data_IF_142521824558
#
_entry.id   IF_142521824558
#
_cell.length_a   1.000
_cell.length_b   1.000
_cell.length_c   1.000
_cell.angle_alpha   90.00
_cell.angle_beta   90.00
_cell.angle_gamma   90.00
#
_symmetry.space_group_name_H-M   'P 1'
#
loop_
_entity.id
_entity.type
_entity.pdbx_description
1 polymer ?
#
# COMPACT_ATOMS: atom_id res chain seq x y z
N UNK A 1 -12.12 10.51 -9.38
CA UNK A 1 -11.49 9.89 -8.04
C UNK A 1 -9.98 9.68 -8.32
N UNK A 2 -9.28 9.06 -9.86
CA UNK A 2 -7.73 9.26 -10.06
C UNK A 2 -7.32 10.33 -9.85
N UNK A 3 -7.52 11.65 -10.11
CA UNK A 3 -6.46 12.63 -9.69
C UNK A 3 -6.50 13.22 -8.57
N UNK A 4 -7.28 12.82 -7.49
CA UNK A 4 -7.06 12.79 -6.13
C UNK A 4 -6.73 11.90 -5.44
N UNK A 5 -6.61 10.75 -5.94
CA UNK A 5 -5.70 9.92 -5.31
C UNK A 5 -4.09 9.90 -6.00
N UNK A 6 -4.04 10.34 -7.09
CA UNK A 6 -2.69 10.72 -7.11
C UNK A 6 -1.93 11.68 -6.43
N UNK A 7 -2.70 12.55 -6.50
CA UNK A 7 -2.25 14.15 -5.10
C UNK A 7 -1.99 13.48 -4.06
N UNK A 8 -2.80 12.80 -3.68
CA UNK A 8 -2.33 12.30 -2.06
C UNK A 8 -1.76 11.46 -1.63
N UNK A 9 -1.44 10.34 -2.94
CA UNK A 9 -0.11 9.75 -3.04
C UNK A 9 1.15 10.82 -3.22
N UNK A 10 1.15 11.65 -3.91
CA UNK A 10 2.03 12.47 -3.66
C UNK A 10 2.86 13.49 -2.32
N UNK A 11 1.57 13.30 -1.47
CA UNK A 11 2.01 14.70 -0.51
C UNK A 11 1.75 13.43 0.45
N UNK A 12 1.69 12.96 0.84
CA UNK A 12 1.65 11.82 1.76
C UNK A 12 2.98 10.90 1.96
N UNK A 13 3.65 10.90 2.98
CA UNK A 13 4.77 9.92 3.39
C UNK A 13 4.47 8.63 3.73
N UNK A 14 3.07 8.30 3.78
CA UNK A 14 2.72 7.05 4.23
C UNK A 14 1.45 6.60 4.29
N UNK A 15 0.76 5.64 4.34
CA UNK A 15 -0.18 5.32 3.90
C UNK A 15 -0.94 4.39 5.19
N UNK A 16 -2.42 4.95 6.28
CA UNK A 16 -2.78 4.41 6.85
C UNK A 16 -4.59 3.80 6.58
N UNK A 17 -4.46 3.05 6.51
CA UNK A 17 -6.02 2.14 6.53
C UNK A 17 -6.54 1.94 8.22
N UNK A 18 -8.27 2.64 8.48
CA UNK A 18 -8.55 2.14 9.56
C UNK A 18 -9.45 1.42 9.23
N UNK A 19 -10.76 0.93 10.07
CA UNK A 19 -11.90 -0.03 9.72
C UNK A 19 -12.38 0.76 9.04
N UNK A 20 -13.16 -0.22 8.15
CA UNK A 20 -13.91 0.58 6.84
C UNK A 20 -14.21 -0.42 6.03
N UNK A 21 -15.43 0.15 5.56
CA UNK A 21 -15.63 -1.06 4.06
C UNK A 21 -15.14 -1.53 2.87
N UNK A 22 -15.77 -1.43 2.00
CA UNK A 22 -15.58 -1.91 0.48
C UNK A 22 -14.68 -0.54 0.22
N UNK A 23 -14.85 0.65 0.34
CA UNK A 23 -14.28 1.79 -0.35
C UNK A 23 -12.97 1.89 0.15
N UNK A 24 -12.61 1.75 1.84
CA UNK A 24 -11.53 1.97 2.32
C UNK A 24 -10.57 0.51 1.91
N UNK A 25 -10.89 -0.95 1.26
CA UNK A 25 -10.80 -2.15 0.89
C UNK A 25 -9.95 -1.31 0.18
N UNK A 26 -10.60 -0.90 -1.09
CA UNK A 26 -10.09 -0.67 -2.36
C UNK A 26 -8.92 0.29 -2.59
N UNK A 27 -9.28 1.88 -1.48
CA UNK A 27 -7.91 2.05 -1.99
C UNK A 27 -6.57 1.71 -0.97
N UNK A 28 -6.75 0.71 -0.04
CA UNK A 28 -5.86 -0.16 0.45
C UNK A 28 -4.86 -1.08 -0.52
N UNK A 29 -5.67 -1.59 -1.31
CA UNK A 29 -5.24 -2.56 -2.67
C UNK A 29 -4.61 -1.90 -3.31
N UNK A 30 -5.12 -0.74 -3.94
CA UNK A 30 -4.55 0.65 -4.97
C UNK A 30 -3.09 0.51 -4.12
N UNK A 31 -2.83 1.03 -3.57
CA UNK A 31 -1.28 1.66 -2.56
C UNK A 31 -0.71 0.65 -2.80
N UNK A 32 -0.94 -0.90 -1.87
CA UNK A 32 -0.15 -2.13 -1.76
C UNK A 32 0.16 -2.25 -3.19
N UNK A 33 -0.34 -2.13 -4.12
CA UNK A 33 -0.24 -2.92 -5.67
C UNK A 33 0.80 -1.78 -6.22
N UNK A 34 0.74 -0.40 -5.98
CA UNK A 34 1.39 0.76 -6.49
C UNK A 34 2.84 0.28 -5.64
N UNK A 35 2.76 -0.13 -4.25
CA UNK A 35 4.16 -0.06 -3.67
C UNK A 35 4.87 -1.40 -4.26
N UNK A 36 4.37 -2.14 -4.64
CA UNK A 36 4.24 -3.73 -5.51
C UNK A 36 5.19 -3.87 -6.69
N UNK A 37 4.44 -2.50 -7.55
CA UNK A 37 5.43 -2.36 -8.56
C UNK A 37 6.25 -1.07 -8.50
N UNK A 38 7.10 -0.74 -7.59
CA UNK A 38 8.15 0.35 -7.02
C UNK A 38 7.84 1.68 -7.71
N UNK A 39 6.50 2.22 -7.69
CA UNK A 39 6.26 3.26 -7.95
C UNK A 39 6.33 3.86 -6.76
N UNK A 40 5.61 3.68 -5.27
CA UNK A 40 6.42 3.95 -4.36
C UNK A 40 7.31 3.11 -2.62
N UNK A 41 7.65 4.00 -2.15
CA UNK A 41 8.67 3.41 -1.36
C UNK A 41 7.81 3.20 0.05
N UNK A 42 6.87 4.26 0.09
CA UNK A 42 6.32 4.67 1.34
C UNK A 42 5.73 3.64 2.07
N UNK A 43 5.95 3.57 3.59
CA UNK A 43 4.70 2.57 4.32
C UNK A 43 3.73 2.58 4.55
N UNK A 44 2.96 1.10 4.16
CA UNK A 44 1.32 1.02 4.39
C UNK A 44 0.97 0.30 5.82
N UNK A 45 0.25 0.93 6.81
CA UNK A 45 0.04 0.56 8.06
C UNK A 45 -1.71 -0.49 7.49
N UNK A 46 -2.18 -0.93 8.52
CA UNK A 46 -3.52 -1.05 8.89
C UNK A 46 -3.66 -0.95 10.34
N UNK A 47 -4.36 -0.14 11.21
CA UNK A 47 -4.64 -0.28 12.26
C UNK A 47 -5.57 -1.39 12.56
N UNK A 48 -5.13 -1.98 13.63
CA UNK A 48 -6.16 -3.53 13.54
C UNK A 48 -6.88 -3.61 14.76
N UNK A 49 -7.64 -2.34 14.69
CA UNK A 49 -8.60 -2.36 15.95
C UNK A 49 -9.32 -3.46 16.52
N UNK A 50 -9.13 -4.24 17.59
CA UNK A 50 -10.06 -5.43 17.89
C UNK A 50 -9.83 -7.04 16.88
N UNK A 51 -9.10 -6.76 16.38
CA UNK A 51 -8.69 -7.48 15.21
C UNK A 51 -9.69 -7.92 13.72
N UNK A 52 -9.96 -6.31 13.88
CA UNK A 52 -10.77 -6.62 12.36
C UNK A 52 -10.18 -6.79 11.09
N UNK A 53 -8.52 -6.65 11.03
CA UNK A 53 -8.11 -7.00 9.74
C UNK A 53 -7.99 -8.12 9.41
N UNK A 54 -7.98 -9.19 10.91
CA UNK A 54 -7.02 -10.63 11.10
C UNK A 54 -7.62 -11.63 9.66
N UNK A 55 -8.71 -11.79 8.95
CA UNK A 55 -9.32 -12.40 8.46
C UNK A 55 -8.58 -11.69 6.91
N UNK A 56 -8.33 -10.15 6.86
CA UNK A 56 -8.07 -10.40 5.65
C UNK A 56 -6.44 -10.38 5.34
N UNK A 57 -5.42 -9.93 6.60
CA UNK A 57 -3.89 -10.70 6.84
C UNK A 57 -3.47 -11.91 6.48
N UNK A 58 -4.82 -12.83 6.86
CA UNK A 58 -4.46 -14.70 7.30
C UNK A 58 -5.00 -14.90 5.46
N UNK A 59 -6.11 -13.92 4.81
CA UNK A 59 -5.97 -14.47 3.67
C UNK A 59 -5.05 -13.76 2.73
N UNK A 60 -4.38 -12.19 2.77
CA UNK A 60 -2.89 -12.52 2.45
C UNK A 60 -1.40 -13.19 2.86
N UNK A 61 -1.53 -13.92 3.75
CA UNK A 61 -0.92 -14.80 4.03
C UNK A 61 -0.38 -16.33 3.35
N UNK A 62 -1.98 -16.63 3.19
CA UNK A 62 -2.68 -17.91 2.19
C UNK A 62 -2.18 -17.67 1.02
N UNK A 63 -2.62 -16.34 0.30
CA UNK A 63 -1.73 -15.82 -0.76
C UNK A 63 -0.42 -16.06 -1.19
N UNK A 64 0.22 -15.53 0.01
CA UNK A 64 1.68 -16.10 0.07
C UNK A 64 2.03 -17.46 -0.10
N UNK A 65 1.66 -17.76 0.81
CA UNK A 65 1.52 -19.47 0.58
C UNK A 65 1.56 -20.07 -0.81
N UNK A 66 0.64 -19.62 -1.85
CA UNK A 66 0.07 -20.16 -2.62
C UNK A 66 1.06 -19.91 -3.73
N UNK A 67 1.88 -18.82 -3.07
CA UNK A 67 2.70 -18.06 -4.51
C UNK A 67 2.15 -17.08 -5.61
N UNK A 68 1.23 -16.83 -4.84
CA UNK A 68 0.52 -15.36 -5.69
C UNK A 68 1.17 -14.31 -5.52
N UNK A 69 1.61 -14.73 -4.17
CA UNK A 69 1.95 -13.02 -3.47
C UNK A 69 3.83 -13.31 -2.98
N UNK A 70 4.57 -12.95 -3.61
CA UNK A 70 5.97 -12.76 -2.59
C UNK A 70 6.14 -12.87 -1.40
N UNK A 71 7.36 -13.55 -0.97
CA UNK A 71 7.48 -13.25 0.55
C UNK A 71 7.62 -11.93 1.12
N UNK A 72 8.73 -11.02 0.02
CA UNK A 72 9.03 -9.97 0.19
C UNK A 72 8.11 -8.59 -0.16
N UNK A 73 7.20 -9.17 -1.07
CA UNK A 73 5.79 -7.76 -1.15
C UNK A 73 4.69 -8.61 0.65
N UNK A 74 4.77 -9.39 0.70
CA UNK A 74 4.09 -9.40 1.83
C UNK A 74 4.41 -8.55 3.07
N UNK A 75 5.81 -7.92 3.08
CA UNK A 75 6.21 -7.48 4.11
C UNK A 75 5.93 -5.75 3.86
N UNK A 76 5.40 -4.83 2.68
CA UNK A 76 4.71 -3.79 2.08
C UNK A 76 2.96 -3.61 3.31
N UNK A 77 2.95 -4.43 3.67
CA UNK A 77 1.78 -4.22 4.89
C UNK A 77 2.38 -4.43 6.67
N UNK A 78 2.40 -3.14 7.18
CA UNK A 78 2.43 -3.31 8.53
C UNK A 78 0.84 -3.31 9.53
N UNK A 79 0.96 -3.39 10.44
CA UNK A 79 -0.49 -4.33 11.26
C UNK A 79 0.03 -3.51 12.68
N UNK A 80 -0.66 -2.93 13.46
CA UNK A 80 -0.89 -3.01 14.91
C UNK A 80 -2.07 -2.60 15.12
N UNK A 81 -2.13 -2.75 16.52
CA UNK A 81 -3.51 -2.95 17.00
C UNK A 81 -3.95 -1.19 17.93
N UNK A 82 -3.00 -0.59 18.21
CA UNK A 82 -2.46 0.79 18.33
C UNK A 82 -1.93 1.85 17.44
N UNK A 83 -2.44 2.97 17.66
CA UNK A 83 -1.72 4.05 16.80
C UNK A 83 -0.56 4.60 17.04
N UNK A 84 0.23 3.75 18.12
CA UNK A 84 1.28 4.74 18.60
C UNK A 84 2.14 3.14 18.02
N UNK A 85 1.86 1.90 18.23
CA UNK A 85 2.63 0.46 17.87
C UNK A 85 2.75 1.28 16.35
N UNK A 86 2.04 1.40 15.64
CA UNK A 86 1.43 1.61 13.91
C UNK A 86 2.35 2.84 13.67
N UNK A 87 2.15 3.79 13.79
CA UNK A 87 3.47 4.59 14.04
C UNK A 87 4.82 4.47 14.22
N UNK A 88 5.18 3.73 15.50
CA UNK A 88 6.70 3.03 15.37
C UNK A 88 7.18 2.43 14.89
N UNK A 89 6.26 1.29 14.12
CA UNK A 89 6.53 0.62 13.15
C UNK A 89 6.84 1.17 11.39
N UNK A 90 5.85 1.96 11.54
CA UNK A 90 6.01 2.72 10.04
C UNK A 90 7.38 3.83 9.60
N UNK A 91 7.91 4.10 10.78
CA UNK A 91 8.99 5.37 10.90
C UNK A 91 10.34 3.96 11.24
N UNK A 92 10.45 3.06 11.14
CA UNK A 92 11.21 1.71 11.73
C UNK A 92 10.97 1.30 10.39
N UNK A 93 10.35 1.18 8.79
CA UNK A 93 9.97 0.73 7.97
C UNK A 93 11.34 1.18 7.36
N UNK A 94 12.02 0.18 6.54
CA UNK A 94 13.22 -0.12 5.05
C UNK A 94 11.80 -0.87 3.88
N UNK A 95 11.82 -0.47 2.66
CA UNK A 95 11.25 -1.52 1.71
C UNK A 95 12.13 -2.80 1.71
N UNK A 96 11.83 -3.52 1.77
CA UNK A 96 12.25 -4.74 1.76
C UNK A 96 12.03 -5.56 0.20
N UNK A 97 11.03 -5.07 -0.41
CA UNK A 97 9.88 -5.79 -1.58
C UNK A 97 10.74 -5.25 -2.66
N UNK A 98 11.18 -6.78 -3.59
CA UNK A 98 12.09 -6.57 -4.81
C UNK A 98 11.38 -5.65 -6.10
N UNK A 99 11.40 -4.70 -6.64
CA UNK A 99 10.42 -4.34 -7.78
C UNK A 99 10.16 -5.37 -8.80
N UNK A 100 8.95 -5.43 -8.60
CA UNK A 100 9.07 -6.66 -9.75
C UNK A 100 8.65 -6.08 -11.35
N UNK A 101 8.94 -5.08 -11.05
CA UNK A 101 8.88 -3.99 -12.76
C UNK A 101 10.34 -3.45 -13.22
N UNK A 102 11.09 -3.59 -14.01
CA UNK A 102 11.86 -2.70 -14.62
C UNK A 102 12.08 -0.95 -14.56
N UNK A 103 12.89 -0.37 -14.14
CA UNK A 103 12.62 1.09 -14.51
C UNK A 103 12.16 1.37 -15.66
N UNK A 104 10.84 0.98 -16.53
CA UNK A 104 10.44 1.95 -17.44
C UNK A 104 9.84 3.28 -16.54
N UNK A 105 10.19 4.62 -17.10
CA UNK A 105 9.71 5.96 -16.55
C UNK A 105 8.03 5.39 -16.14
N UNK A 106 7.37 5.30 -15.34
CA UNK A 106 6.21 5.47 -14.58
C UNK A 106 6.14 6.78 -13.89
N UNK A 107 6.81 7.70 -14.80
CA UNK A 107 6.06 9.04 -14.61
C UNK A 107 4.73 9.16 -14.29
N UNK A 108 4.16 9.58 -13.49
CA UNK A 108 2.90 9.81 -12.90
C UNK A 108 1.83 9.99 -14.26
N UNK A 109 2.62 10.94 -15.01
CA UNK A 109 2.37 11.20 -16.60
C UNK A 109 1.46 10.11 -17.71
N UNK A 110 2.72 8.72 -17.84
CA UNK A 110 1.97 7.71 -18.60
C UNK A 110 0.91 6.97 -17.74
N UNK A 111 0.81 7.19 -16.98
CA UNK A 111 -0.49 6.27 -16.87
C UNK A 111 -1.72 6.53 -17.11
N UNK A 112 -1.84 7.94 -18.27
CA UNK A 112 -2.91 7.60 -18.73
C UNK A 112 -3.73 8.69 -18.48
N UNK A 113 -2.82 9.41 -17.62
CA UNK A 113 -3.76 10.82 -17.41
C UNK A 113 -4.03 11.75 -18.03
N UNK A 114 -4.45 12.25 -18.93
CA UNK A 114 -4.27 13.77 -20.12
C UNK A 114 -4.12 14.85 -19.37
N UNK A 115 -2.53 15.07 -19.47
CA UNK A 115 -2.19 16.41 -18.85
C UNK A 115 -3.15 17.32 -19.92
N UNK A 116 -4.22 18.09 -19.66
CA UNK A 116 -4.59 18.79 -20.54
C UNK A 116 -4.49 20.08 -20.35
N UNK A 117 -3.91 20.54 -21.54
CA UNK A 117 -3.91 21.98 -22.35
C UNK A 117 -3.88 23.36 -21.35
N UNK A 118 -3.13 24.30 -21.70
CA UNK A 118 -3.44 25.46 -21.30
C UNK A 118 -4.67 26.26 -21.75
#
# INVERSE_FOLDING_TARGET
MHQRKAEMARQSDAFIALPGGYGTLEELLEVITWAQLGIHDKPVGLLNVDGYYNSLLSFIDKAVEEGFISPNARHIILSAPTAQDLVKYMEEYEPQHERVAPKLNWEIEQLGYPAKYE
#
